data_IF_243208898037
#
_entry.id   IF_243208898037
#
_cell.length_a   1.000
_cell.length_b   1.000
_cell.length_c   1.000
_cell.angle_alpha   90.00
_cell.angle_beta   90.00
_cell.angle_gamma   90.00
#
_symmetry.space_group_name_H-M   'P 1'
#
loop_
_entity.id
_entity.type
_entity.pdbx_description
1 polymer ?
#
# COMPACT_ATOMS: atom_id res chain seq x y z
N UNK A 1 -19.85 31.04 24.42
CA UNK A 1 -20.84 29.98 24.26
C UNK A 1 -20.23 29.54 25.84
N UNK A 2 -21.08 29.02 26.83
CA UNK A 2 -21.03 28.15 27.81
C UNK A 2 -20.89 26.41 27.24
N UNK A 3 -20.09 25.67 27.08
CA UNK A 3 -19.93 24.37 26.90
C UNK A 3 -21.34 23.83 28.17
N UNK A 4 -21.65 23.43 27.03
CA UNK A 4 -22.82 22.18 28.00
C UNK A 4 -21.99 21.14 29.23
N UNK A 5 -22.61 20.83 30.48
CA UNK A 5 -22.26 19.73 30.33
C UNK A 5 -22.12 18.15 29.75
N UNK A 6 -22.88 17.88 29.11
CA UNK A 6 -23.04 17.04 28.03
C UNK A 6 -21.93 17.08 26.72
N UNK A 7 -21.38 18.12 26.49
CA UNK A 7 -20.52 18.47 25.43
C UNK A 7 -19.06 18.15 25.83
N UNK A 8 -19.04 18.63 27.17
CA UNK A 8 -17.75 18.24 27.63
C UNK A 8 -17.36 17.12 28.83
N UNK A 9 -18.74 16.18 28.85
CA UNK A 9 -18.44 14.68 29.17
C UNK A 9 -18.37 14.17 27.60
N UNK A 10 -19.07 14.16 26.26
CA UNK A 10 -18.61 13.72 24.58
C UNK A 10 -17.15 14.45 24.91
N UNK A 11 -16.53 15.05 24.52
CA UNK A 11 -14.98 15.56 24.56
C UNK A 11 -14.31 15.12 25.57
N UNK A 12 -14.81 14.65 27.06
CA UNK A 12 -14.21 14.10 27.42
C UNK A 12 -13.32 12.61 27.36
N UNK A 13 -14.96 11.82 27.09
CA UNK A 13 -14.82 10.49 26.54
C UNK A 13 -14.09 10.44 25.52
N UNK A 14 -14.49 11.18 24.06
CA UNK A 14 -13.47 11.45 23.21
C UNK A 14 -11.94 11.27 22.95
N UNK A 15 -11.64 11.98 24.47
CA UNK A 15 -9.83 12.02 24.64
C UNK A 15 -9.61 10.98 25.39
N UNK A 16 -10.29 10.58 26.17
CA UNK A 16 -10.08 9.42 26.69
C UNK A 16 -9.65 8.07 25.72
N UNK A 17 -10.72 7.90 24.85
CA UNK A 17 -10.47 6.73 24.28
C UNK A 17 -9.71 6.83 22.92
N UNK A 18 -9.66 8.32 22.86
CA UNK A 18 -8.14 8.43 21.58
C UNK A 18 -6.98 7.96 22.18
N UNK A 19 -6.15 8.38 23.40
CA UNK A 19 -5.49 8.47 24.75
C UNK A 19 -5.31 6.45 24.63
N UNK A 20 -6.41 6.00 24.93
CA UNK A 20 -6.24 4.39 25.16
C UNK A 20 -5.79 4.28 23.74
N UNK A 21 -5.94 4.39 22.64
CA UNK A 21 -6.12 3.84 21.36
C UNK A 21 -4.44 4.14 20.76
N UNK A 22 -4.26 5.57 21.27
CA UNK A 22 -2.42 5.80 21.24
C UNK A 22 -1.75 4.80 22.03
N UNK A 23 -1.78 4.49 23.23
CA UNK A 23 -1.25 3.82 24.33
C UNK A 23 -1.43 2.14 23.68
N UNK A 24 -2.50 1.72 23.25
CA UNK A 24 -2.34 0.49 22.57
C UNK A 24 -1.50 0.81 21.18
N UNK A 25 -1.60 1.63 19.89
CA UNK A 25 -0.92 1.64 18.88
C UNK A 25 0.58 1.61 19.39
N UNK A 26 1.18 2.48 20.82
CA UNK A 26 2.58 2.54 20.97
C UNK A 26 3.25 0.88 21.69
N UNK A 27 2.04 0.56 22.45
CA UNK A 27 2.66 -0.75 22.90
C UNK A 27 2.61 -1.68 22.38
N UNK A 28 1.57 -1.99 20.85
CA UNK A 28 1.82 -2.56 20.35
C UNK A 28 3.14 -2.74 19.07
N UNK A 29 3.12 -1.34 18.89
CA UNK A 29 4.69 -1.09 18.13
C UNK A 29 5.78 -1.57 18.65
N UNK A 30 5.90 -0.96 20.34
CA UNK A 30 7.14 -1.26 20.92
C UNK A 30 7.44 -3.22 21.09
N UNK A 31 6.45 -3.75 20.57
CA UNK A 31 6.84 -5.14 20.87
C UNK A 31 6.25 -5.81 19.30
N UNK A 32 5.77 -5.22 18.35
CA UNK A 32 5.52 -5.99 17.05
C UNK A 32 7.00 -6.14 16.52
N UNK A 33 7.08 -4.45 16.42
CA UNK A 33 8.53 -4.23 15.56
C UNK A 33 9.79 -4.83 16.09
N UNK A 34 10.31 -4.66 17.25
CA UNK A 34 11.65 -5.70 17.49
C UNK A 34 10.87 -6.81 17.44
N UNK A 35 10.19 -7.33 18.15
CA UNK A 35 9.94 -8.95 17.31
C UNK A 35 10.23 -8.92 16.19
N UNK A 36 9.68 -8.54 15.40
CA UNK A 36 9.72 -8.90 13.61
C UNK A 36 11.49 -8.52 13.39
N UNK A 37 11.86 -7.75 13.66
CA UNK A 37 13.04 -7.61 13.53
C UNK A 37 14.20 -9.00 14.31
N UNK A 38 13.85 -9.19 15.41
CA UNK A 38 14.24 -10.25 15.86
C UNK A 38 14.38 -11.37 15.05
N UNK A 39 12.99 -11.57 14.86
CA UNK A 39 12.97 -13.07 14.11
C UNK A 39 13.60 -13.01 12.97
N UNK A 40 13.98 -12.08 12.44
CA UNK A 40 14.10 -11.85 10.92
C UNK A 40 15.71 -11.95 10.99
N UNK A 41 16.25 -11.47 12.47
CA UNK A 41 17.65 -11.59 12.74
C UNK A 41 18.43 -13.27 12.84
N UNK A 42 17.55 -14.00 14.01
CA UNK A 42 17.44 -15.23 14.37
C UNK A 42 17.47 -16.08 12.63
N UNK A 43 16.56 -15.84 12.28
CA UNK A 43 16.51 -16.67 11.16
C UNK A 43 17.32 -16.15 9.85
N UNK A 44 18.63 -15.03 9.87
CA UNK A 44 19.35 -14.86 8.75
C UNK A 44 20.39 -16.89 8.41
N UNK A 45 20.56 -17.57 9.12
CA UNK A 45 20.95 -18.97 8.50
C UNK A 45 20.06 -19.60 7.26
N UNK A 46 18.62 -19.32 7.94
CA UNK A 46 17.94 -19.99 6.91
C UNK A 46 18.10 -19.02 5.33
N UNK A 47 18.07 -18.04 5.60
CA UNK A 47 18.47 -17.36 4.29
C UNK A 47 19.31 -17.60 3.48
N UNK A 48 20.54 -18.29 4.26
CA UNK A 48 21.54 -18.82 3.42
C UNK A 48 21.47 -20.16 2.56
N UNK A 49 20.61 -20.94 3.60
CA UNK A 49 20.35 -22.53 3.18
C UNK A 49 19.22 -22.05 1.77
N UNK A 50 17.88 -21.87 2.11
CA UNK A 50 16.85 -21.90 1.78
C UNK A 50 16.09 -20.54 1.98
N UNK A 51 16.97 -19.54 0.85
CA UNK A 51 15.76 -18.25 0.67
C UNK A 51 15.03 -18.01 0.46
N UNK A 52 13.92 -18.89 -0.39
CA UNK A 52 12.90 -18.79 -0.49
C UNK A 52 11.56 -19.00 0.82
N UNK A 53 12.05 -19.44 1.41
CA UNK A 53 11.44 -20.07 2.89
C UNK A 53 11.29 -18.60 3.73
N UNK A 54 12.75 -18.34 3.86
CA UNK A 54 13.14 -17.40 4.48
C UNK A 54 12.13 -16.10 3.54
N UNK A 55 12.07 -15.97 2.55
CA UNK A 55 11.09 -14.32 2.27
C UNK A 55 9.68 -14.66 2.52
N UNK A 56 9.06 -16.06 2.62
CA UNK A 56 8.24 -16.40 3.19
C UNK A 56 7.45 -16.39 3.89
N UNK A 57 8.24 -16.57 5.24
CA UNK A 57 8.53 -16.01 6.65
C UNK A 57 8.37 -14.71 6.60
N UNK A 58 9.16 -14.07 6.62
CA UNK A 58 9.44 -13.01 5.76
C UNK A 58 8.19 -11.92 5.77
N UNK A 59 7.27 -12.40 4.59
CA UNK A 59 6.38 -11.48 4.19
C UNK A 59 5.22 -12.37 5.08
N UNK A 60 4.91 -13.63 5.34
CA UNK A 60 3.89 -13.84 6.44
C UNK A 60 3.46 -12.82 7.68
N UNK A 61 4.78 -12.62 8.75
CA UNK A 61 5.53 -11.55 9.24
C UNK A 61 4.71 -10.10 9.20
N UNK A 62 5.12 -9.59 7.76
CA UNK A 62 5.39 -8.30 7.32
C UNK A 62 3.57 -8.05 7.22
N UNK A 63 2.40 -9.53 6.66
CA UNK A 63 1.42 -8.98 6.47
C UNK A 63 0.75 -9.01 8.11
N UNK A 64 1.26 -10.02 8.36
CA UNK A 64 0.39 -9.70 9.86
C UNK A 64 0.57 -8.47 10.95
N UNK A 65 2.40 -7.35 10.95
CA UNK A 65 2.49 -5.89 11.29
C UNK A 65 1.36 -5.26 10.36
N UNK A 66 1.19 -5.27 9.10
CA UNK A 66 -0.06 -4.47 8.35
C UNK A 66 -1.28 -4.57 8.71
N UNK A 67 -1.61 -6.05 8.87
CA UNK A 67 -3.12 -6.29 9.78
C UNK A 67 -3.11 -5.58 11.39
N UNK A 68 -1.95 -5.37 11.64
CA UNK A 68 -2.12 -4.68 13.06
C UNK A 68 -2.20 -3.13 12.78
N UNK A 69 -2.11 -2.71 11.71
CA UNK A 69 -2.04 -1.28 11.16
C UNK A 69 -3.37 -0.86 10.46
N UNK A 70 -3.90 -1.99 10.19
CA UNK A 70 -5.38 -2.24 9.49
C UNK A 70 -6.38 -2.22 10.69
N UNK A 71 -6.19 -3.16 11.92
CA UNK A 71 -6.97 -3.01 12.76
C UNK A 71 -6.98 -2.34 13.55
N UNK A 72 -6.05 -0.80 13.56
CA UNK A 72 -6.34 0.22 14.39
C UNK A 72 -7.61 1.18 13.53
N UNK A 73 -7.60 0.92 12.27
CA UNK A 73 -9.00 1.92 11.36
C UNK A 73 -10.23 1.18 11.95
N UNK A 74 -10.17 0.00 11.49
CA UNK A 74 -11.38 -1.35 12.23
C UNK A 74 -11.95 -1.20 13.10
N UNK A 75 -10.85 -1.03 14.22
CA UNK A 75 -12.01 -1.13 15.68
C UNK A 75 -12.56 0.46 15.90
N UNK A 76 -11.73 1.35 15.08
CA UNK A 76 -12.11 2.78 15.07
C UNK A 76 -13.86 3.16 14.23
N UNK A 77 -13.97 1.42 13.47
CA UNK A 77 -15.64 2.32 12.85
C UNK A 77 -14.80 2.77 11.00
N UNK A 78 -13.68 2.69 11.31
CA UNK A 78 -13.32 3.21 9.61
C UNK A 78 -13.13 1.44 8.75
N UNK A 79 -14.15 1.45 7.52
CA UNK A 79 -14.86 0.33 6.91
C UNK A 79 -14.22 0.64 5.25
N UNK A 80 -14.25 -0.39 5.10
CA UNK A 80 -13.53 -0.05 3.05
C UNK A 80 -14.76 -0.94 2.20
N UNK A 81 -15.32 -0.28 1.15
CA UNK A 81 -16.40 -0.75 0.38
C UNK A 81 -15.60 -0.76 -1.32
N UNK A 82 -15.59 -1.94 -1.38
CA UNK A 82 -14.77 -2.41 -2.57
C UNK A 82 -15.92 -1.76 -3.37
N UNK A 83 -15.22 -1.59 -5.09
CA UNK A 83 -15.98 -1.30 -6.17
C UNK A 83 -15.54 -2.40 -7.78
N UNK A 84 -16.02 -1.99 -8.98
CA UNK A 84 -15.24 -2.15 -10.01
C UNK A 84 -14.13 -3.44 -10.23
N UNK A 85 -13.64 -3.74 -10.93
CA UNK A 85 -13.00 -5.62 -11.05
C UNK A 85 -12.78 -6.08 -9.66
N UNK A 86 -12.88 -7.17 -9.63
CA UNK A 86 -12.12 -8.31 -8.56
C UNK A 86 -10.73 -8.38 -8.89
N UNK A 87 -10.13 -7.69 -7.75
CA UNK A 87 -8.56 -7.94 -7.79
C UNK A 87 -8.20 -9.25 -7.13
N UNK A 88 -9.10 -10.31 -6.79
CA UNK A 88 -8.66 -11.44 -6.28
C UNK A 88 -8.70 -12.54 -7.37
N UNK A 89 -9.42 -12.18 -8.29
CA UNK A 89 -8.65 -13.01 -9.29
C UNK A 89 -7.41 -12.56 -10.35
N UNK A 90 -6.64 -11.48 -9.93
CA UNK A 90 -5.09 -11.01 -10.06
C UNK A 90 -4.14 -11.13 -9.24
N UNK A 91 -4.77 -11.81 -7.99
CA UNK A 91 -4.16 -11.93 -6.66
C UNK A 91 -2.51 -12.28 -6.52
N UNK A 92 -2.51 -13.70 -7.48
CA UNK A 92 -1.19 -13.98 -7.89
C UNK A 92 -0.12 -13.98 -8.89
N UNK A 93 -0.92 -13.13 -9.44
CA UNK A 93 0.40 -12.44 -10.50
C UNK A 93 1.28 -11.71 -10.41
N UNK A 94 2.05 -10.76 -10.97
CA UNK A 94 2.79 -9.87 -10.98
C UNK A 94 1.82 -8.94 -11.16
N UNK A 95 2.04 -7.70 -10.85
CA UNK A 95 0.73 -6.84 -10.87
C UNK A 95 1.99 -5.13 -10.02
N UNK A 96 1.44 -4.36 -11.44
CA UNK A 96 1.40 -2.58 -10.82
C UNK A 96 0.16 -2.22 -10.82
N UNK A 97 -0.26 -1.44 -9.41
CA UNK A 97 -0.83 -0.76 -8.44
C UNK A 97 -0.84 0.76 -8.69
N UNK A 98 -1.71 1.40 -9.34
CA UNK A 98 -1.81 2.92 -9.91
C UNK A 98 -2.84 3.24 -8.80
N UNK A 99 -2.45 4.55 -7.76
CA UNK A 99 -3.27 4.94 -6.81
C UNK A 99 -3.28 6.06 -7.21
N UNK A 100 -4.61 6.69 -7.06
CA UNK A 100 -4.94 8.17 -6.66
C UNK A 100 -4.07 8.54 -5.24
N UNK A 101 -3.82 9.90 -4.91
CA UNK A 101 -3.30 10.13 -3.22
C UNK A 101 -3.26 11.44 -2.83
N UNK A 102 -4.73 11.23 -1.63
CA UNK A 102 -5.43 11.81 -1.06
C UNK A 102 -5.11 12.65 0.23
N UNK A 103 -4.20 11.15 1.31
CA UNK A 103 -3.82 11.58 2.23
C UNK A 103 -3.04 10.31 2.71
N UNK A 104 -2.32 10.54 4.15
CA UNK A 104 -1.92 9.21 4.93
C UNK A 104 -2.56 8.10 5.21
N UNK A 105 -4.18 8.40 5.14
CA UNK A 105 -4.73 7.05 5.05
C UNK A 105 -5.13 6.15 4.34
N UNK A 106 -4.59 6.54 2.96
CA UNK A 106 -4.53 6.05 1.73
C UNK A 106 -3.72 4.56 1.72
N UNK A 107 -2.68 4.41 2.57
CA UNK A 107 -2.07 3.66 2.57
C UNK A 107 -2.60 2.84 3.43
N UNK A 108 -2.81 3.15 4.95
CA UNK A 108 -4.00 2.22 5.92
C UNK A 108 -5.11 1.58 5.30
N UNK A 109 -5.50 2.22 4.26
CA UNK A 109 -6.71 1.91 3.44
C UNK A 109 -6.19 0.51 3.00
N UNK A 110 -5.01 0.71 1.68
CA UNK A 110 -4.67 -0.50 1.10
C UNK A 110 -4.34 -1.27 2.32
N UNK A 111 -3.59 -1.25 2.85
CA UNK A 111 -2.92 -2.21 4.37
C UNK A 111 -4.17 -3.11 4.97
N UNK A 112 -5.57 -2.57 4.30
CA UNK A 112 -6.73 -3.05 4.94
C UNK A 112 -7.50 -3.88 3.94
N UNK A 113 -7.68 -3.66 3.17
CA UNK A 113 -8.52 -3.53 2.10
C UNK A 113 -7.67 -4.86 1.01
N UNK A 114 -6.36 -5.55 1.20
CA UNK A 114 -5.89 -5.96 0.45
C UNK A 114 -5.88 -7.31 1.40
N UNK A 115 -5.95 -6.99 2.93
CA UNK A 115 -5.63 -8.60 3.55
C UNK A 115 -5.63 -9.90 3.23
N UNK A 116 -7.52 -9.87 2.82
CA UNK A 116 -7.81 -11.21 2.38
C UNK A 116 -7.71 -11.61 0.69
N UNK A 117 -7.22 -10.28 -0.10
CA UNK A 117 -6.45 -11.04 -1.43
C UNK A 117 -5.44 -11.81 -1.26
N UNK A 118 -5.54 -13.55 -0.93
CA UNK A 118 -4.34 -14.41 -1.26
C UNK A 118 -3.34 -13.91 -0.22
N UNK A 119 -2.28 -14.18 -1.51
CA UNK A 119 -0.97 -13.57 -0.90
C UNK A 119 -0.13 -11.86 -1.21
N UNK A 120 -1.21 -11.05 -1.39
CA UNK A 120 -0.81 -9.66 -2.01
C UNK A 120 -0.22 -9.14 -0.89
N UNK A 121 -1.01 -9.28 0.06
CA UNK A 121 -0.20 -7.97 1.48
C UNK A 121 1.18 -8.54 1.60
N UNK A 122 1.44 -9.96 1.37
CA UNK A 122 3.40 -10.88 1.88
C UNK A 122 3.90 -10.40 1.11
N UNK A 123 3.36 -10.38 -0.84
CA UNK A 123 4.48 -10.36 -1.44
C UNK A 123 4.27 -8.44 -2.73
N UNK A 124 3.73 -7.37 -1.86
CA UNK A 124 3.24 -6.12 -2.36
C UNK A 124 4.54 -5.45 -1.97
N UNK A 125 5.23 -4.76 -2.77
CA UNK A 125 6.52 -3.88 -2.80
C UNK A 125 5.61 -2.36 -2.80
N UNK A 126 6.26 -1.54 -1.76
CA UNK A 126 6.11 0.09 -1.64
C UNK A 126 6.61 0.97 -2.37
N UNK A 127 6.37 1.51 -3.47
CA UNK A 127 7.40 3.10 -3.56
C UNK A 127 7.00 4.53 -2.67
N UNK A 128 7.69 4.69 -1.87
CA UNK A 128 7.41 5.69 -0.89
C UNK A 128 8.36 7.08 -0.99
N UNK A 129 8.14 8.22 -0.08
CA UNK A 129 8.93 9.15 -0.09
C UNK A 129 10.48 8.38 0.59
N UNK A 130 11.16 9.52 0.67
CA UNK A 130 12.62 8.77 1.28
C UNK A 130 12.27 9.22 2.53
N UNK A 131 11.46 10.21 2.86
CA UNK A 131 11.67 10.59 4.59
C UNK A 131 10.47 9.35 5.42
N UNK A 132 9.68 8.36 4.94
CA UNK A 132 8.92 7.48 5.40
C UNK A 132 10.04 6.43 6.56
N UNK A 133 11.71 6.42 5.72
CA UNK A 133 12.39 5.64 5.96
C UNK A 133 12.86 5.79 7.69
N UNK A 134 12.79 6.49 8.06
CA UNK A 134 12.88 6.86 9.61
C UNK A 134 12.04 6.84 10.45
N UNK A 135 10.99 6.45 9.91
CA UNK A 135 9.23 5.63 10.93
C UNK A 135 9.25 4.61 11.09
N UNK A 136 8.95 3.52 12.32
CA UNK A 136 8.61 2.50 12.16
C UNK A 136 8.48 1.57 11.27
N UNK A 137 7.32 2.19 10.50
CA UNK A 137 6.99 1.44 8.95
C UNK A 137 8.22 1.29 8.17
N UNK A 138 9.01 2.44 8.44
CA UNK A 138 10.18 2.78 7.47
C UNK A 138 11.36 1.26 7.18
N UNK A 139 11.60 0.73 8.85
CA UNK A 139 12.42 -0.07 9.76
C UNK A 139 12.07 -1.53 8.83
N UNK A 140 9.85 -1.88 8.68
CA UNK A 140 10.08 -2.72 8.50
C UNK A 140 10.10 -2.82 6.75
N UNK A 141 9.50 -2.09 5.83
CA UNK A 141 10.25 -1.45 4.43
C UNK A 141 10.90 -1.38 3.82
N UNK A 142 12.23 -1.36 4.91
CA UNK A 142 13.59 -1.45 4.39
C UNK A 142 13.70 -3.23 4.69
N UNK A 143 13.22 -3.91 5.54
CA UNK A 143 13.81 -4.64 5.54
C UNK A 143 12.66 -5.77 4.36
N UNK A 144 11.70 -5.67 4.36
CA UNK A 144 11.05 -5.80 3.06
C UNK A 144 11.49 -5.99 1.69
N UNK A 145 12.27 -4.47 1.56
CA UNK A 145 12.47 -4.36 0.45
C UNK A 145 11.82 -3.59 -0.40
N UNK A 146 10.72 -2.82 0.24
CA UNK A 146 10.37 -1.53 -0.16
C UNK A 146 11.51 -0.59 -1.12
N UNK A 147 10.97 0.30 -2.03
CA UNK A 147 11.39 1.38 -2.75
C UNK A 147 11.06 2.43 -2.24
N UNK A 148 12.17 3.54 -1.53
CA UNK A 148 12.56 5.17 -1.46
C UNK A 148 13.07 5.71 -2.28
N UNK A 149 11.95 6.67 -2.62
CA UNK A 149 11.88 7.59 -3.58
C UNK A 149 12.40 9.16 -3.19
N UNK A 150 13.79 9.41 -3.32
CA UNK A 150 13.78 11.32 -2.92
C UNK A 150 13.20 11.88 -3.98
N UNK A 151 12.16 12.87 -3.17
CA UNK A 151 11.63 14.03 -3.94
C UNK A 151 12.60 14.93 -4.45
N UNK A 152 12.39 15.99 -5.90
CA UNK A 152 13.04 17.18 -6.29
C UNK A 152 13.00 16.73 -7.81
N UNK A 153 13.78 17.84 -8.34
CA UNK A 153 13.89 17.74 -9.56
C UNK A 153 15.57 17.12 -9.71
N UNK A 154 16.16 17.55 -8.89
CA UNK A 154 17.79 17.17 -8.78
C UNK A 154 17.98 15.84 -8.51
N UNK A 155 17.16 14.90 -7.99
CA UNK A 155 17.07 13.82 -7.80
C UNK A 155 16.56 12.60 -8.45
N UNK A 156 15.84 13.45 -9.49
CA UNK A 156 14.76 12.40 -10.33
C UNK A 156 15.43 11.59 -10.86
N UNK A 157 16.66 11.53 -11.98
CA UNK A 157 16.88 10.93 -12.81
C UNK A 157 17.98 10.06 -12.30
N UNK A 158 18.39 10.27 -11.02
CA UNK A 158 19.15 9.36 -10.54
C UNK A 158 18.36 8.06 -9.57
N UNK A 159 17.43 8.91 -8.91
CA UNK A 159 16.31 7.86 -8.42
C UNK A 159 15.31 6.95 -9.22
N UNK A 160 15.50 6.95 -10.69
CA UNK A 160 15.11 6.07 -11.55
C UNK A 160 16.25 5.45 -11.86
N UNK A 161 17.70 5.53 -11.78
CA UNK A 161 18.26 4.29 -12.32
C UNK A 161 18.38 3.91 -10.66
N UNK A 162 18.47 4.03 -9.72
CA UNK A 162 18.58 3.37 -8.24
C UNK A 162 17.22 2.42 -8.45
N UNK A 163 15.87 3.24 -9.05
CA UNK A 163 14.37 1.98 -8.92
C UNK A 163 14.46 0.62 -9.87
N UNK A 164 15.32 1.08 -10.57
CA UNK A 164 15.63 -0.19 -11.83
C UNK A 164 16.67 -1.15 -10.99
N UNK A 165 17.64 -0.97 -10.42
CA UNK A 165 18.71 -1.41 -10.17
C UNK A 165 18.38 -2.55 -8.67
N UNK A 166 17.21 -1.48 -7.79
CA UNK A 166 16.71 -2.14 -6.53
C UNK A 166 15.51 -3.42 -7.48
N UNK A 167 14.54 -3.20 -8.62
CA UNK A 167 13.55 -4.10 -8.95
C UNK A 167 14.61 -5.44 -9.88
N UNK A 168 15.55 -4.55 -10.25
CA UNK A 168 16.36 -5.78 -10.83
C UNK A 168 16.72 -7.22 -9.15
N UNK A 169 17.45 -6.14 -9.00
CA UNK A 169 17.87 -6.75 -7.36
C UNK A 169 17.35 -7.61 -6.46
N UNK A 170 15.71 -6.97 -5.90
CA UNK A 170 15.00 -7.50 -5.02
C UNK A 170 13.58 -7.79 -5.44
N UNK A 171 13.24 -7.20 -6.55
CA UNK A 171 11.37 -7.83 -6.95
C UNK A 171 11.63 -8.94 -6.47
N UNK A 172 12.17 -9.86 -7.86
CA UNK A 172 11.66 -11.37 -7.73
C UNK A 172 12.58 -11.79 -6.79
N UNK A 173 13.75 -11.70 -6.62
CA UNK A 173 14.32 -12.48 -5.93
C UNK A 173 13.78 -12.66 -4.44
N UNK A 174 12.72 -12.18 -3.98
CA UNK A 174 12.40 -11.43 -2.88
C UNK A 174 10.83 -12.11 -2.95
N UNK A 175 10.52 -12.69 -3.91
CA UNK A 175 9.39 -13.11 -4.41
C UNK A 175 8.50 -12.41 -4.14
N UNK A 176 8.44 -10.96 -4.65
CA UNK A 176 7.48 -9.65 -4.74
C UNK A 176 6.90 -9.79 -5.97
N UNK A 177 5.58 -9.36 -5.93
CA UNK A 177 4.41 -9.58 -7.04
C UNK A 177 4.00 -8.43 -7.37
N UNK A 178 3.60 -7.66 -6.45
CA UNK A 178 2.94 -6.65 -6.62
C UNK A 178 3.55 -4.85 -6.61
N UNK A 179 3.11 -4.47 -7.20
CA UNK A 179 4.64 -2.73 -6.59
C UNK A 179 3.42 -1.73 -6.93
N UNK A 180 3.62 -1.46 -5.33
CA UNK A 180 1.94 0.38 -5.44
C UNK A 180 3.16 1.30 -5.57
N UNK A 181 2.52 2.55 -6.33
CA UNK A 181 2.66 3.83 -6.20
C UNK A 181 1.87 4.56 -6.51
N UNK A 182 1.88 5.73 -6.04
CA UNK A 182 1.05 6.95 -5.90
C UNK A 182 1.67 7.75 -7.20
N UNK A 183 1.39 7.77 -8.47
CA UNK A 183 1.80 8.82 -9.51
C UNK A 183 1.51 10.21 -9.53
N UNK A 184 0.58 10.52 -8.66
CA UNK A 184 0.72 11.68 -8.21
C UNK A 184 1.79 12.66 -7.54
N UNK A 185 2.84 11.95 -7.33
CA UNK A 185 3.85 12.13 -6.77
C UNK A 185 3.74 13.29 -4.89
N UNK A 186 2.87 13.22 -4.60
CA UNK A 186 2.51 13.49 -3.07
C UNK A 186 0.90 13.62 -3.17
N UNK A 187 0.61 14.05 -1.77
CA UNK A 187 -0.70 14.32 -1.81
C UNK A 187 -1.44 15.57 -2.52
N UNK A 188 -2.40 15.11 -2.62
CA UNK A 188 -3.23 15.88 -3.67
C UNK A 188 -3.35 17.69 -3.13
N UNK A 189 -3.61 17.53 -1.76
CA UNK A 189 -4.17 18.79 -1.17
C UNK A 189 -2.27 20.00 -1.72
N UNK A 190 -0.91 18.95 -1.31
CA UNK A 190 -0.27 20.02 -1.26
C UNK A 190 0.43 20.03 -3.04
N UNK A 191 0.03 19.00 -4.04
CA UNK A 191 0.18 18.82 -5.62
C UNK A 191 -0.79 19.96 -6.19
N UNK A 192 -2.20 20.31 -6.03
CA UNK A 192 -3.22 20.63 -6.83
C UNK A 192 -2.87 21.73 -7.55
N UNK A 193 -2.13 23.03 -6.83
CA UNK A 193 -2.29 24.34 -7.69
C UNK A 193 -1.13 23.76 -8.88
N UNK A 194 0.08 23.45 -8.09
CA UNK A 194 0.79 23.37 -9.38
C UNK A 194 0.78 22.22 -10.37
N UNK A 195 -0.28 20.85 -10.32
CA UNK A 195 -0.65 20.19 -11.12
C UNK A 195 -1.55 21.09 -12.35
N UNK A 196 -1.86 22.25 -11.45
CA UNK A 196 -2.99 23.44 -12.58
C UNK A 196 -2.69 24.27 -13.24
N UNK A 197 -1.46 24.72 -13.02
CA UNK A 197 -0.91 25.66 -12.87
C UNK A 197 -0.31 24.30 -14.31
N UNK A 198 0.76 23.18 -14.19
CA UNK A 198 1.17 22.72 -14.99
C UNK A 198 0.27 22.34 -16.31
N UNK A 199 -1.02 21.55 -16.49
CA UNK A 199 -1.97 21.74 -16.70
C UNK A 199 -2.10 23.00 -18.05
N UNK A 200 -2.52 23.94 -17.91
CA UNK A 200 -2.23 25.55 -18.27
C UNK A 200 -1.98 25.79 -18.82
N UNK A 201 -0.60 25.20 -18.65
CA UNK A 201 0.47 25.80 -19.86
C UNK A 201 0.71 25.09 -20.67
N UNK A 202 0.29 23.57 -20.35
CA UNK A 202 0.75 22.40 -21.41
C UNK A 202 -1.17 22.38 -22.15
N UNK A 203 -1.88 23.19 -22.00
CA UNK A 203 -3.21 22.58 -22.78
C UNK A 203 -3.77 21.11 -22.65
N UNK A 204 -3.48 20.91 -21.16
CA UNK A 204 -3.68 19.59 -20.73
C UNK A 204 -5.23 19.74 -19.96
N UNK A 205 -6.20 18.89 -19.33
CA UNK A 205 -7.10 18.62 -19.17
C UNK A 205 -7.30 19.57 -17.70
N UNK A 206 -7.93 20.22 -17.05
CA UNK A 206 -7.84 20.52 -15.47
C UNK A 206 -8.38 19.85 -14.54
N UNK A 207 -7.85 18.94 -13.37
CA UNK A 207 -8.38 18.21 -12.53
C UNK A 207 -8.12 18.48 -11.30
N UNK A 208 -9.53 18.64 -10.69
CA UNK A 208 -9.97 18.68 -9.02
C UNK A 208 -9.60 17.83 -8.20
N UNK A 209 -10.10 16.75 -8.37
CA UNK A 209 -9.94 15.38 -7.40
C UNK A 209 -8.80 14.55 -7.82
N UNK A 210 -7.98 14.64 -8.69
CA UNK A 210 -6.63 14.31 -8.65
C UNK A 210 -5.69 15.31 -8.90
N UNK A 211 -4.37 15.00 -9.59
CA UNK A 211 -3.55 15.41 -10.11
C UNK A 211 -3.08 14.73 -11.48
N UNK A 212 -2.35 15.53 -12.38
CA UNK A 212 -1.94 14.66 -13.05
C UNK A 212 -0.62 14.06 -13.01
N UNK A 213 -0.43 12.50 -13.59
CA UNK A 213 0.62 11.81 -12.91
C UNK A 213 2.03 12.17 -13.17
N UNK A 214 2.81 11.73 -12.51
CA UNK A 214 4.20 11.71 -13.01
C UNK A 214 4.66 10.26 -13.89
N UNK A 215 5.32 10.22 -15.26
CA UNK A 215 5.87 9.30 -15.62
C UNK A 215 6.68 8.44 -15.06
N UNK A 216 7.90 9.16 -15.03
CA UNK A 216 9.22 8.13 -14.49
C UNK A 216 9.10 6.85 -13.77
N UNK A 217 8.43 6.06 -12.56
CA UNK A 217 8.03 5.33 -11.96
C UNK A 217 7.49 4.57 -12.45
N UNK A 218 6.31 4.65 -13.02
CA UNK A 218 5.93 3.68 -14.07
C UNK A 218 6.32 3.11 -15.19
N UNK A 219 7.18 3.90 -16.05
CA UNK A 219 7.91 3.43 -17.26
C UNK A 219 8.94 2.95 -16.98
N UNK A 220 10.02 2.83 -15.57
CA UNK A 220 10.82 2.37 -15.11
C UNK A 220 10.54 0.66 -15.15
N UNK A 221 9.21 0.98 -13.83
CA UNK A 221 8.34 -0.44 -13.81
C UNK A 221 8.07 -1.40 -14.83
N UNK A 222 7.58 -1.13 -15.44
CA UNK A 222 7.04 -1.33 -16.38
C UNK A 222 8.50 -1.86 -17.97
N UNK A 223 9.01 -0.74 -18.07
CA UNK A 223 10.32 -1.27 -19.02
C UNK A 223 11.39 -2.39 -18.05
N UNK A 224 11.44 -2.71 -16.33
CA UNK A 224 11.98 -3.68 -16.01
C UNK A 224 11.50 -4.90 -15.88
N UNK A 225 9.85 -4.62 -15.47
CA UNK A 225 9.24 -6.08 -15.38
C UNK A 225 9.24 -6.66 -16.38
N UNK A 226 8.49 -6.00 -17.48
CA UNK A 226 8.21 -6.48 -18.88
C UNK A 226 8.89 -6.95 -19.78
N UNK A 227 10.42 -6.21 -19.76
CA UNK A 227 11.24 -6.88 -20.73
C UNK A 227 12.16 -8.11 -20.26
N UNK A 228 12.26 -8.45 -18.95
CA UNK A 228 12.75 -9.53 -18.58
C UNK A 228 11.98 -10.84 -18.68
N UNK A 229 10.42 -10.68 -19.36
CA UNK A 229 9.88 -11.80 -19.93
C UNK A 229 10.04 -11.73 -21.56
N UNK A 230 10.67 -11.17 -22.46
CA UNK A 230 10.99 -11.21 -23.65
C UNK A 230 12.39 -11.89 -23.82
N UNK A 231 13.47 -11.60 -23.20
CA UNK A 231 14.87 -11.35 -22.74
C UNK A 231 15.28 -13.30 -22.22
N UNK A 232 14.30 -14.10 -21.78
CA UNK A 232 14.01 -15.21 -20.99
C UNK A 232 14.33 -16.37 -21.84
N UNK A 233 14.31 -16.45 -23.09
CA UNK A 233 14.68 -17.46 -23.44
C UNK A 233 15.83 -18.50 -23.97
N UNK A 234 16.86 -18.94 -23.23
CA UNK A 234 18.14 -19.87 -23.92
C UNK A 234 17.62 -20.57 -24.51
N UNK A 235 17.44 -20.93 -25.98
CA UNK A 235 17.58 -21.92 -26.90
C UNK A 235 18.49 -22.77 -26.53
N UNK A 236 18.47 -23.54 -25.51
CA UNK A 236 19.66 -24.79 -25.33
C UNK A 236 19.48 -25.82 -24.04
N UNK A 237 18.66 -26.83 -24.75
CA UNK A 237 19.45 -27.87 -23.76
C UNK A 237 18.98 -28.50 -22.11
N UNK A 238 18.41 -29.66 -22.35
CA UNK A 238 17.86 -31.15 -21.22
C UNK A 238 16.87 -30.59 -20.18
N UNK A 239 16.05 -31.28 -19.80
CA UNK A 239 15.09 -32.02 -18.96
C UNK A 239 15.31 -31.50 -17.80
N UNK A 240 13.79 -31.32 -17.01
CA UNK A 240 13.65 -31.45 -15.80
C UNK A 240 13.90 -30.59 -14.71
N UNK A 241 13.26 -29.37 -14.85
CA UNK A 241 12.29 -28.45 -13.98
C UNK A 241 11.26 -27.49 -13.97
N UNK A 242 10.19 -28.20 -13.77
CA UNK A 242 8.88 -27.77 -13.70
C UNK A 242 8.94 -26.52 -12.49
N UNK A 243 9.42 -25.67 -12.58
CA UNK A 243 9.41 -24.74 -11.89
C UNK A 243 8.88 -23.60 -12.76
N UNK A 244 7.58 -23.23 -12.23
CA UNK A 244 6.65 -22.10 -13.23
C UNK A 244 7.19 -21.03 -13.19
N UNK A 245 7.79 -20.81 -14.56
CA UNK A 245 8.73 -19.87 -15.38
C UNK A 245 7.79 -18.60 -14.97
N UNK A 246 8.14 -17.54 -14.22
CA UNK A 246 7.64 -16.04 -13.51
C UNK A 246 6.67 -15.83 -15.11
N UNK A 247 5.58 -15.28 -15.11
CA UNK A 247 5.13 -14.84 -16.12
C UNK A 247 5.56 -13.20 -17.00
N UNK A 248 6.16 -13.10 -15.52
CA UNK A 248 6.85 -11.41 -15.27
C UNK A 248 5.21 -10.47 -15.56
N UNK A 249 5.42 -9.19 -15.34
CA UNK A 249 4.67 -8.38 -15.23
C UNK A 249 3.24 -8.35 -16.17
N UNK A 250 2.13 -9.02 -15.33
CA UNK A 250 1.12 -9.24 -16.20
C UNK A 250 -0.13 -8.20 -16.12
N UNK A 251 -0.19 -7.39 -15.51
CA UNK A 251 -1.41 -6.52 -15.25
C UNK A 251 -1.00 -4.86 -14.72
N UNK A 252 -1.74 -4.16 -15.02
CA UNK A 252 -1.91 -2.79 -14.20
C UNK A 252 -3.11 -2.93 -13.99
N UNK A 253 -3.35 -2.44 -12.02
CA UNK A 253 -4.03 -2.18 -11.18
C UNK A 253 -4.12 -1.15 -10.92
N UNK A 254 -5.44 -0.15 -11.95
CA UNK A 254 -5.89 0.88 -11.42
C UNK A 254 -6.85 0.99 -10.41
N UNK A 255 -6.33 1.96 -9.34
CA UNK A 255 -7.34 1.51 -8.14
C UNK A 255 -7.64 3.24 -7.78
N UNK A 256 -8.81 3.76 -7.25
CA UNK A 256 -9.25 4.86 -6.53
C UNK A 256 -9.85 5.21 -5.61
N UNK A 257 -9.64 5.47 -4.78
CA UNK A 257 -9.30 6.02 -3.20
C UNK A 257 -10.58 6.69 -3.24
N UNK A 258 -11.89 6.94 -2.74
CA UNK A 258 -12.40 7.85 -2.38
C UNK A 258 -13.04 8.16 -0.92
N UNK A 259 -12.90 9.02 -0.24
CA UNK A 259 -13.34 9.26 0.75
C UNK A 259 -15.09 10.38 1.01
N UNK A 260 -15.99 10.09 1.83
CA UNK A 260 -17.20 10.55 1.44
C UNK A 260 -17.34 11.95 1.76
N UNK A 261 -17.41 12.78 0.68
CA UNK A 261 -17.45 14.35 1.14
C UNK A 261 -16.37 15.26 0.92
N UNK A 262 -15.52 14.43 -0.12
CA UNK A 262 -13.83 14.72 -0.34
C UNK A 262 -13.02 15.38 1.15
N UNK A 263 -13.23 14.52 2.21
CA UNK A 263 -12.99 14.49 3.59
C UNK A 263 -12.05 13.65 4.11
N UNK A 264 -10.90 13.17 3.55
CA UNK A 264 -9.59 12.19 3.46
C UNK A 264 -9.11 12.22 4.98
N UNK A 265 -9.07 10.81 5.23
CA UNK A 265 -8.59 10.29 6.38
C UNK A 265 -7.10 10.66 6.65
N UNK A 266 -6.27 10.57 8.02
CA UNK A 266 -4.71 11.30 8.19
C UNK A 266 -4.65 9.98 8.65
N UNK A 267 -3.55 9.62 9.22
CA UNK A 267 -2.98 8.58 9.85
C UNK A 267 -3.25 8.83 11.33
N UNK A 268 -3.07 9.86 11.63
CA UNK A 268 -3.20 10.33 13.19
C UNK A 268 -5.20 9.94 13.75
N UNK A 269 -5.96 10.59 12.56
CA UNK A 269 -7.05 9.69 12.80
C UNK A 269 -7.30 8.58 13.19
N UNK A 270 -6.80 7.56 11.96
CA UNK A 270 -6.70 6.47 11.65
C UNK A 270 -6.57 6.01 13.13
N UNK A 271 -5.31 5.90 13.79
CA UNK A 271 -5.20 5.83 15.16
C UNK A 271 -6.27 6.02 16.27
N UNK A 272 -6.34 7.50 16.09
CA UNK A 272 -6.74 7.72 17.27
C UNK A 272 -8.32 7.56 17.26
N UNK A 273 -9.16 7.86 16.43
CA UNK A 273 -10.23 7.31 16.35
C UNK A 273 -11.05 8.85 17.03
N UNK A 274 -10.81 9.83 16.61
CA UNK A 274 -11.41 10.74 17.17
C UNK A 274 -11.89 11.75 16.13
N UNK A 275 -12.36 10.94 14.60
CA UNK A 275 -13.74 11.48 13.60
C UNK A 275 -14.76 10.08 13.86
N UNK A 276 -16.11 10.61 13.17
CA UNK A 276 -16.96 9.49 13.05
C UNK A 276 -16.68 8.74 12.06
N UNK A 277 -17.00 7.52 12.61
CA UNK A 277 -17.27 5.93 11.81
C UNK A 277 -17.44 6.67 10.40
N UNK A 278 -16.44 5.76 9.38
CA UNK A 278 -17.05 6.40 8.27
C UNK A 278 -16.57 5.25 6.73
N UNK A 279 -17.07 5.30 5.60
CA UNK A 279 -16.91 4.18 4.96
C UNK A 279 -15.77 4.64 3.96
N UNK A 280 -14.60 4.21 3.05
CA UNK A 280 -13.78 4.54 2.37
C UNK A 280 -13.88 3.57 1.49
N UNK A 281 -14.40 4.24 0.13
CA UNK A 281 -14.63 3.63 -1.24
C UNK A 281 -13.40 3.51 -1.83
N UNK A 282 -13.21 2.23 -2.51
CA UNK A 282 -11.86 1.71 -3.45
C UNK A 282 -12.57 1.03 -4.54
N UNK A 283 -12.56 1.83 -5.57
CA UNK A 283 -12.70 1.02 -7.31
C UNK A 283 -11.56 0.71 -7.74
N UNK A 284 -11.83 -0.33 -8.01
CA UNK A 284 -10.59 -1.24 -9.01
C UNK A 284 -10.93 -1.49 -10.30
N UNK A 285 -9.80 -1.17 -11.75
CA UNK A 285 -9.81 -1.52 -12.49
C UNK A 285 -8.65 -2.30 -13.09
N UNK A 286 -8.64 -3.33 -13.81
CA UNK A 286 -7.83 -4.24 -14.34
C UNK A 286 -7.51 -4.07 -16.01
N UNK A 287 -6.63 -3.89 -16.02
CA UNK A 287 -5.40 -3.59 -17.51
C UNK A 287 -4.82 -4.61 -17.44
N UNK A 288 -4.86 -5.88 -18.39
CA UNK A 288 -3.30 -6.54 -19.28
C UNK A 288 -2.41 -5.71 -19.47
N UNK A 289 -1.28 -6.12 -19.13
CA UNK A 289 0.06 -5.30 -19.56
C UNK A 289 0.10 -5.13 -21.39
N UNK A 290 -0.31 -6.12 -21.74
CA UNK A 290 0.29 -5.83 -23.39
C UNK A 290 -1.02 -4.67 -24.02
N UNK A 291 -2.06 -4.35 -22.98
CA UNK A 291 -2.59 -3.13 -23.60
C UNK A 291 -2.22 -2.09 -22.83
N UNK A 292 -0.90 -2.16 -22.18
CA UNK A 292 -0.13 -0.66 -21.72
C UNK A 292 0.70 -0.13 -22.86
N UNK A 293 0.71 0.95 -23.46
CA UNK A 293 1.60 1.59 -24.66
C UNK A 293 3.06 1.04 -23.70
N UNK A 294 4.23 0.81 -24.54
CA UNK A 294 5.60 0.98 -24.59
C UNK A 294 6.21 2.39 -24.47
N UNK A 295 5.63 2.69 -25.54
CA UNK A 295 6.12 4.09 -25.95
C UNK A 295 5.64 5.38 -25.41
N UNK A 296 7.29 6.10 -24.81
CA UNK A 296 6.97 7.08 -23.59
C UNK A 296 5.82 8.02 -24.05
N UNK A 297 5.59 8.73 -25.33
CA UNK A 297 4.55 9.56 -25.26
C UNK A 297 3.16 8.69 -25.19
N UNK A 298 3.16 7.78 -25.91
CA UNK A 298 1.65 6.56 -26.27
C UNK A 298 1.28 6.75 -24.28
N UNK A 299 2.50 6.07 -23.51
CA UNK A 299 2.54 5.80 -21.97
C UNK A 299 2.08 6.84 -21.53
N UNK A 300 2.53 7.94 -21.88
CA UNK A 300 2.08 9.46 -21.03
C UNK A 300 0.69 9.55 -21.22
N UNK A 301 0.25 9.93 -22.44
CA UNK A 301 -1.47 9.92 -22.86
C UNK A 301 -1.91 8.58 -21.98
N UNK A 302 -1.78 8.00 -22.14
CA UNK A 302 -2.52 6.56 -22.13
C UNK A 302 -2.52 7.18 -19.76
N UNK A 303 -1.66 7.24 -19.22
CA UNK A 303 -1.65 7.72 -17.65
C UNK A 303 -2.23 8.49 -17.63
N UNK A 304 -2.07 9.79 -18.49
CA UNK A 304 -3.27 10.76 -18.28
C UNK A 304 -4.56 10.76 -18.35
N UNK A 305 -5.03 9.60 -19.34
CA UNK A 305 -6.51 8.80 -19.42
C UNK A 305 -6.87 8.09 -18.15
N UNK A 306 -5.77 7.69 -17.60
CA UNK A 306 -6.53 7.21 -16.64
C UNK A 306 -6.98 7.98 -15.76
N UNK A 307 -6.17 8.84 -15.63
CA UNK A 307 -6.27 9.74 -14.37
C UNK A 307 -7.48 11.09 -14.26
N UNK A 308 -7.68 11.34 -15.57
CA UNK A 308 -9.29 11.79 -16.24
C UNK A 308 -9.84 11.17 -16.03
N UNK A 309 -10.03 9.55 -16.47
CA UNK A 309 -11.07 8.71 -16.01
C UNK A 309 -11.09 8.22 -13.80
N UNK A 310 -10.26 8.97 -13.69
CA UNK A 310 -10.26 9.15 -11.61
C UNK A 310 -11.22 10.15 -11.59
N UNK A 311 -10.62 11.18 -12.43
CA UNK A 311 -11.40 12.33 -11.92
C UNK A 311 -12.79 12.76 -12.52
N UNK A 312 -13.49 11.95 -13.19
CA UNK A 312 -14.48 11.49 -13.37
C UNK A 312 -15.26 10.51 -12.54
N UNK A 313 -14.96 9.35 -12.24
CA UNK A 313 -15.07 8.65 -11.15
C UNK A 313 -15.81 9.52 -9.54
N UNK A 314 -14.34 10.00 -9.65
CA UNK A 314 -14.56 10.80 -8.16
C UNK A 314 -15.49 11.97 -8.52
N UNK A 315 -15.66 12.58 -9.22
CA UNK A 315 -17.10 13.55 -9.13
C UNK A 315 -18.53 12.83 -9.27
N UNK A 316 -18.52 11.81 -9.70
CA UNK A 316 -19.46 11.27 -9.95
C UNK A 316 -19.97 10.81 -8.45
N UNK A 317 -18.67 10.22 -8.16
CA UNK A 317 -19.13 9.89 -6.10
C UNK A 317 -19.01 10.49 -5.30
N UNK A 318 -18.54 11.76 -5.59
CA UNK A 318 -18.39 13.03 -4.33
C UNK A 318 -20.28 13.56 -5.58
N UNK A 319 -21.05 13.65 -5.79
CA UNK A 319 -22.48 13.85 -6.31
C UNK A 319 -23.50 13.12 -5.73
N UNK A 320 -23.00 11.61 -5.99
CA UNK A 320 -24.43 11.03 -5.95
C UNK A 320 -23.39 9.55 -4.61
N UNK A 321 -22.54 9.80 -4.34
CA UNK A 321 -22.62 8.71 -2.80
C UNK A 321 -22.07 7.25 -3.11
N UNK A 322 -22.07 7.19 -5.12
CA UNK A 322 -21.62 5.82 -5.22
C UNK A 322 -20.66 5.77 -6.56
N UNK A 323 -19.79 5.26 -6.87
CA UNK A 323 -19.29 5.03 -8.52
C UNK A 323 -20.30 4.70 -8.94
N UNK A 324 -20.51 4.76 -10.64
CA UNK A 324 -20.97 4.73 -11.81
C UNK A 324 -21.27 3.47 -11.94
N UNK A 325 -22.23 2.78 -12.56
CA UNK A 325 -22.38 1.62 -12.78
C UNK A 325 -21.83 1.17 -14.21
N UNK A 326 -21.20 0.13 -14.45
CA UNK A 326 -20.62 -0.74 -15.32
C UNK A 326 -21.91 -0.04 -17.04
N UNK A 327 -21.64 -0.43 -17.92
CA UNK A 327 -21.99 0.12 -19.34
C UNK A 327 -23.26 -1.01 -19.72
N UNK A 328 -24.36 -0.59 -19.09
CA UNK A 328 -25.63 -1.93 -19.30
C UNK A 328 -25.93 -1.91 -18.09
N UNK A 329 -25.24 -1.84 -17.22
CA UNK A 329 -26.26 -1.98 -15.54
C UNK A 329 -26.74 -0.50 -15.26
N UNK A 330 -28.19 -0.94 -14.08
CA UNK A 330 -28.58 0.01 -13.24
C UNK A 330 -27.71 0.15 -12.27
N UNK A 331 -27.28 -0.41 -11.63
CA UNK A 331 -26.48 -0.50 -10.15
C UNK A 331 -25.39 -0.65 -10.51
N UNK A 332 -23.97 0.21 -9.78
CA UNK A 332 -22.64 -0.24 -9.58
C UNK A 332 -22.98 -1.10 -8.20
N UNK A 333 -22.18 -2.78 -8.53
CA UNK A 333 -22.35 -3.80 -7.77
C UNK A 333 -21.10 -3.33 -6.97
N UNK A 334 -21.33 -3.49 -5.41
CA UNK A 334 -20.12 -3.26 -3.89
C UNK A 334 -19.93 -4.23 -3.37
N UNK A 335 -18.71 -4.55 -2.93
CA UNK A 335 -18.18 -5.54 -1.90
C UNK A 335 -18.09 -4.63 -0.41
N UNK A 336 -18.52 -5.25 0.72
CA UNK A 336 -18.09 -4.75 2.15
C UNK A 336 -17.21 -5.46 1.98
N UNK A 337 -15.77 -5.14 2.51
CA UNK A 337 -14.30 -5.57 2.69
C UNK A 337 -14.74 -5.84 4.49
N UNK A 338 -13.88 -7.31 4.75
CA UNK A 338 -14.65 -7.57 6.09
C UNK A 338 -12.81 -8.24 6.51
N UNK A 339 -12.75 -7.80 8.01
CA UNK A 339 -11.81 -8.15 8.74
C UNK A 339 -12.20 -9.14 10.12
N UNK A 340 -11.73 -10.38 10.22
CA UNK A 340 -11.70 -11.20 11.19
C UNK A 340 -11.81 -10.91 12.16
N UNK A 341 -12.28 -10.35 13.47
CA UNK A 341 -11.91 -9.83 14.99
C UNK A 341 -10.89 -10.97 15.83
N UNK A 342 -11.41 -12.10 15.21
CA UNK A 342 -10.89 -13.40 16.08
C UNK A 342 -9.41 -13.27 15.25
N UNK A 343 -8.97 -13.53 14.54
CA UNK A 343 -7.80 -13.26 13.80
C UNK A 343 -7.05 -12.04 14.01
N UNK A 344 -7.65 -10.87 14.32
CA UNK A 344 -6.85 -9.71 14.51
C UNK A 344 -6.32 -9.44 15.82
N UNK A 345 -6.98 -10.46 17.09
CA UNK A 345 -7.10 -10.49 18.42
C UNK A 345 -6.11 -11.49 18.69
N UNK A 346 -5.70 -12.66 17.42
CA UNK A 346 -4.89 -13.46 17.57
C UNK A 346 -3.11 -12.75 17.20
N UNK A 347 -3.51 -12.52 15.98
CA UNK A 347 -1.80 -11.44 15.70
C UNK A 347 -1.70 -10.44 16.88
N UNK A 348 -2.44 -10.04 17.38
CA UNK A 348 -1.77 -8.91 18.19
C UNK A 348 -1.53 -10.06 19.26
N UNK A 349 -2.21 -11.07 20.14
CA UNK A 349 -1.40 -11.78 21.41
C UNK A 349 -0.42 -12.15 20.67
N UNK A 350 -0.52 -12.49 19.58
CA UNK A 350 1.30 -12.97 19.16
C UNK A 350 2.35 -12.08 19.09
N UNK A 351 1.93 -10.88 19.01
CA UNK A 351 3.17 -9.74 19.03
C UNK A 351 3.52 -9.40 20.41
N UNK A 352 2.20 -9.71 21.43
CA UNK A 352 2.58 -9.04 22.78
C UNK A 352 3.47 -10.28 23.63
N UNK A 353 2.98 -11.39 23.25
CA UNK A 353 3.63 -12.75 23.55
C UNK A 353 5.21 -12.48 23.58
N UNK A 354 5.36 -12.47 21.38
CA UNK A 354 6.63 -12.44 21.03
C UNK A 354 7.03 -11.50 21.76
N UNK A 355 7.08 -10.08 22.35
CA UNK A 355 7.65 -9.43 23.03
C UNK A 355 8.21 -9.48 24.49
N UNK A 356 7.35 -10.44 25.11
CA UNK A 356 7.40 -11.02 26.33
C UNK A 356 8.54 -11.74 26.25
N UNK A 357 8.95 -12.91 25.26
CA UNK A 357 9.39 -14.17 24.92
C UNK A 357 10.69 -13.45 25.09
N UNK A 358 10.74 -12.21 24.14
CA UNK A 358 12.43 -11.78 23.85
C UNK A 358 12.95 -10.78 25.34
N UNK A 359 11.79 -10.13 25.60
CA UNK A 359 12.16 -9.25 26.92
C UNK A 359 13.05 -10.54 28.07
N UNK A 360 11.80 -11.56 28.05
CA UNK A 360 12.80 -12.30 29.11
C UNK A 360 14.03 -13.58 28.83
N UNK A 361 14.20 -13.90 27.21
CA UNK A 361 15.44 -14.02 26.56
C UNK A 361 16.87 -12.76 26.83
N UNK A 362 16.34 -11.71 26.66
CA UNK A 362 17.28 -10.51 27.07
C UNK A 362 17.98 -10.75 28.59
N UNK A 363 16.72 -10.80 29.15
CA UNK A 363 17.09 -10.57 30.87
C UNK A 363 17.66 -11.65 31.21
N UNK A 364 17.63 -12.80 31.00
CA UNK A 364 18.40 -14.12 31.09
C UNK A 364 20.08 -13.82 30.82
N UNK A 365 19.69 -14.10 29.06
CA UNK A 365 21.32 -13.33 29.06
C UNK A 365 22.21 -12.34 29.37
N UNK A 366 21.36 -11.15 30.17
CA UNK A 366 21.98 -10.25 30.73
C UNK A 366 22.40 -10.62 32.26
N UNK A 367 21.58 -11.56 32.80
CA UNK A 367 22.32 -12.18 34.06
C UNK A 367 23.28 -12.83 33.92
N UNK A 368 23.26 -13.53 32.83
CA UNK A 368 24.43 -14.91 32.84
C UNK A 368 25.64 -14.33 32.32
N UNK A 369 25.48 -12.69 31.86
CA UNK A 369 26.75 -12.10 31.37
C UNK A 369 27.53 -10.92 32.30
N UNK A 370 26.50 -10.50 32.80
CA UNK A 370 27.08 -9.55 34.17
C UNK A 370 26.29 -10.18 35.35
#
# INVERSE_FOLDING_TARGET
MAVTLEQAQRVGYTCLKALLRFAFMVANNLVAIPSYVLYLIVLQPLRILDSKSFWYIEGVLFKWLLAMVASWGWWAGYTVVEWGDDVKAVSEDEAMVLVNHQATGDVCTLMMCLQDKGTVVRQMMWLMDHIFKYTNFGIVSLIHGDFFIRQGKAHRDQQLVLLKDHLEKYYRSRNRKWIVLFPEGGFLRKRRETSQAFAKKNNLPFLKHVTLPRLGATQVILKTLVALQENGTPSGGDAVRKESKSKGLQWVIDTTIAYPKAEPIDIQTWILGYRQPTVTHVHYRIFPVKDVPAEPEALTNWLYQRFIEKEDLLTHFYETGAFPPPQGQTKAISREMTLSNLWLVAIQSFAFLSGGMWYCLFQYLYHCLF
#
